data_IF_130129308910
#
_entry.id   IF_130129308910
#
_cell.length_a   1.000
_cell.length_b   1.000
_cell.length_c   1.000
_cell.angle_alpha   90.00
_cell.angle_beta   90.00
_cell.angle_gamma   90.00
#
_symmetry.space_group_name_H-M   'P 1'
#
loop_
_entity.id
_entity.type
_entity.pdbx_description
1 polymer ?
#
# COMPACT_ATOMS: atom_id res chain seq x y z
N UNK A 1 1.72 -6.59 42.39
CA UNK A 1 2.30 -7.65 40.68
C UNK A 1 1.07 -7.88 40.05
N UNK A 2 0.20 -8.95 40.83
CA UNK A 2 -1.08 -9.42 39.62
C UNK A 2 -1.98 -7.96 38.56
N UNK A 3 -2.36 -7.21 39.52
CA UNK A 3 -2.91 -6.55 38.97
C UNK A 3 -2.14 -5.40 38.06
N UNK A 4 -0.98 -5.38 38.11
CA UNK A 4 0.14 -4.81 36.84
C UNK A 4 0.26 -5.65 35.95
N UNK A 5 0.58 -6.45 35.74
CA UNK A 5 0.96 -8.17 35.03
C UNK A 5 -0.65 -7.40 34.00
N UNK A 6 -1.81 -7.98 34.85
CA UNK A 6 -3.50 -7.73 34.28
C UNK A 6 -3.37 -5.98 33.61
N UNK A 7 -2.92 -5.18 34.04
CA UNK A 7 -3.00 -4.18 33.11
C UNK A 7 -2.19 -4.12 32.08
N UNK A 8 -1.45 -4.54 32.24
CA UNK A 8 0.02 -4.27 31.40
C UNK A 8 -0.62 -5.60 29.93
N UNK A 9 -1.53 -6.67 30.24
CA UNK A 9 -1.78 -7.67 29.36
C UNK A 9 -3.04 -7.00 28.71
N UNK A 10 -4.15 -6.05 29.29
CA UNK A 10 -5.03 -5.80 28.84
C UNK A 10 -4.69 -4.51 27.95
N UNK A 11 -3.78 -3.72 28.36
CA UNK A 11 -2.80 -2.24 26.96
C UNK A 11 -2.38 -3.56 26.40
N UNK A 12 -1.45 -4.22 26.22
CA UNK A 12 -1.30 -5.39 24.99
C UNK A 12 -2.54 -5.68 24.08
N UNK A 13 -3.51 -5.91 24.63
CA UNK A 13 -5.01 -6.43 24.27
C UNK A 13 -5.71 -5.02 23.41
N UNK A 14 -5.31 -4.36 24.00
CA UNK A 14 -6.16 -3.19 23.42
C UNK A 14 -5.39 -1.92 22.60
N UNK A 15 -4.01 -2.69 22.42
CA UNK A 15 -2.61 -1.81 21.34
C UNK A 15 -3.19 -2.94 20.14
N UNK A 16 -3.56 -3.93 20.20
CA UNK A 16 -4.13 -5.53 18.83
C UNK A 16 -5.22 -4.58 18.60
N UNK A 17 -6.01 -4.39 19.02
CA UNK A 17 -7.46 -4.18 18.62
C UNK A 17 -7.59 -2.54 18.02
N UNK A 18 -6.72 -1.46 18.69
CA UNK A 18 -6.53 -0.38 17.84
C UNK A 18 -5.86 0.01 16.49
N UNK A 19 -5.38 -1.19 16.66
CA UNK A 19 -4.43 -1.01 15.65
C UNK A 19 -4.41 -1.59 13.92
N UNK A 20 -5.84 -1.69 13.46
CA UNK A 20 -6.63 -2.65 12.27
C UNK A 20 -7.50 -1.65 12.12
N UNK A 21 -7.10 -0.30 11.47
CA UNK A 21 -8.11 -0.02 10.53
C UNK A 21 -7.11 -0.65 9.22
N UNK A 22 -7.39 -2.41 9.22
CA UNK A 22 -6.97 -2.75 7.69
C UNK A 22 -7.88 -2.02 6.82
N UNK A 23 -7.46 -1.35 5.51
CA UNK A 23 -8.28 -1.16 4.45
C UNK A 23 -9.07 -2.47 3.90
N UNK A 24 -10.64 -1.61 4.24
CA UNK A 24 -11.36 -2.96 3.56
C UNK A 24 -11.48 -2.61 1.91
N UNK A 25 -10.74 -3.38 1.25
CA UNK A 25 -11.28 -3.28 -0.54
C UNK A 25 -13.02 -3.47 -0.67
N UNK A 26 -13.40 -4.14 -0.10
CA UNK A 26 -14.97 -3.72 -0.19
C UNK A 26 -15.55 -2.51 -0.16
N UNK A 27 -14.51 -1.34 0.39
CA UNK A 27 -15.53 -0.06 0.40
C UNK A 27 -15.22 0.46 -0.54
N UNK A 28 -14.94 -0.03 -1.72
CA UNK A 28 -14.64 0.30 -2.90
C UNK A 28 -15.12 -0.31 -4.31
N UNK A 29 -15.84 0.52 -5.14
CA UNK A 29 -15.99 0.04 -6.16
C UNK A 29 -15.80 -0.37 -7.03
N UNK A 30 -14.87 0.72 -7.39
CA UNK A 30 -12.91 0.48 -8.36
C UNK A 30 -11.90 1.18 -7.63
N UNK A 31 -11.15 0.51 -7.97
CA UNK A 31 -9.66 0.83 -7.85
C UNK A 31 -8.79 0.76 -9.52
N UNK A 32 -8.29 1.71 -9.65
CA UNK A 32 -7.37 1.62 -10.68
C UNK A 32 -5.52 2.24 -10.70
N UNK A 33 -4.91 1.34 -10.64
CA UNK A 33 -3.70 1.36 -10.58
C UNK A 33 -2.69 1.74 -12.16
N UNK A 34 -1.93 2.43 -12.72
CA UNK A 34 -0.72 2.77 -13.67
C UNK A 34 0.45 1.91 -12.94
N UNK A 35 1.41 0.10 -12.96
CA UNK A 35 1.82 -0.32 -12.77
C UNK A 35 2.97 -0.37 -13.43
N UNK A 36 4.48 0.12 -13.63
CA UNK A 36 5.33 -0.05 -14.38
C UNK A 36 6.66 -1.15 -13.58
N UNK A 37 6.93 -1.53 -14.34
CA UNK A 37 8.18 -2.57 -13.63
C UNK A 37 9.58 -2.71 -15.06
N UNK A 38 10.37 -2.85 -14.99
CA UNK A 38 11.77 -1.62 -15.65
C UNK A 38 10.83 -0.60 -16.64
N UNK A 39 10.87 -1.44 -17.97
CA UNK A 39 10.63 -0.74 -19.17
C UNK A 39 8.77 -0.79 -19.85
N UNK A 40 8.49 -1.71 -18.87
CA UNK A 40 6.95 -2.12 -19.15
C UNK A 40 5.87 -1.36 -18.46
N UNK A 41 4.72 -1.05 -18.82
CA UNK A 41 3.68 -0.01 -18.15
C UNK A 41 2.44 -1.29 -18.72
N UNK A 42 1.63 -1.15 -17.16
CA UNK A 42 0.08 -1.43 -16.88
C UNK A 42 -0.25 -1.28 -16.20
N UNK A 43 -2.25 -1.13 -16.86
CA UNK A 43 -3.31 -0.76 -16.14
C UNK A 43 -3.96 -1.73 -15.89
N UNK A 44 -4.35 -1.36 -14.34
CA UNK A 44 -4.24 -2.59 -13.54
C UNK A 44 -5.50 -2.19 -12.57
N UNK A 45 -6.99 -2.64 -13.10
CA UNK A 45 -7.96 -2.62 -12.18
C UNK A 45 -8.86 -3.51 -11.51
N UNK A 46 -9.06 -3.16 -10.21
CA UNK A 46 -10.20 -3.96 -9.35
C UNK A 46 -11.51 -3.44 -9.19
N UNK A 47 -12.29 -4.02 -9.69
CA UNK A 47 -14.15 -3.82 -9.69
C UNK A 47 -14.57 -4.52 -9.05
N UNK A 48 -15.47 -4.15 -7.69
CA UNK A 48 -16.26 -5.02 -6.74
C UNK A 48 -17.61 -4.87 -7.17
N UNK A 49 -18.07 -5.34 -7.12
CA UNK A 49 -19.87 -5.17 -7.10
C UNK A 49 -20.53 -5.97 -6.38
N UNK A 50 -21.76 -5.92 -5.37
CA UNK A 50 -22.33 -6.70 -4.74
C UNK A 50 -23.01 -7.60 -5.64
N UNK A 51 -23.46 -8.73 -5.45
CA UNK A 51 -24.12 -9.55 -6.15
C UNK A 51 -25.39 -9.69 -5.23
N UNK A 52 -26.91 -10.37 -6.59
CA UNK A 52 -27.75 -10.37 -5.88
C UNK A 52 -28.35 -11.73 -5.57
N UNK A 53 -27.38 -12.39 -4.46
CA UNK A 53 -27.59 -13.21 -3.77
C UNK A 53 -26.59 -12.70 -2.40
N UNK A 54 -26.31 -12.02 -1.91
CA UNK A 54 -25.50 -11.32 -0.85
C UNK A 54 -24.31 -11.58 -0.46
N UNK A 55 -23.43 -11.44 -2.30
CA UNK A 55 -22.00 -11.74 -2.03
C UNK A 55 -21.44 -10.38 -2.77
N UNK A 56 -20.01 -10.34 -3.13
CA UNK A 56 -19.04 -9.67 -3.70
C UNK A 56 -18.59 -10.15 -5.12
N UNK A 57 -19.04 -9.70 -6.42
CA UNK A 57 -17.99 -10.48 -8.18
C UNK A 57 -17.46 -9.23 -7.49
N UNK A 58 -15.40 -10.15 -8.07
CA UNK A 58 -14.27 -9.11 -7.78
C UNK A 58 -13.89 -9.63 -9.36
N UNK A 59 -14.02 -8.56 -10.04
CA UNK A 59 -13.13 -8.45 -11.45
C UNK A 59 -11.85 -7.45 -11.21
N UNK A 60 -10.49 -8.69 -11.71
CA UNK A 60 -9.11 -8.14 -11.56
C UNK A 60 -8.47 -8.10 -13.00
N UNK A 61 -8.67 -7.27 -14.19
CA UNK A 61 -8.29 -6.54 -14.74
C UNK A 61 -6.72 -6.17 -14.87
N UNK A 62 -5.95 -6.58 -16.34
CA UNK A 62 -4.28 -6.24 -16.16
C UNK A 62 -4.91 -5.85 -18.08
N UNK A 63 -4.43 -4.39 -18.29
CA UNK A 63 -3.99 -4.22 -19.48
C UNK A 63 -2.75 -3.28 -19.63
N UNK A 64 -1.95 -4.32 -20.95
CA UNK A 64 -0.79 -3.58 -20.90
C UNK A 64 -0.66 -4.28 -23.01
N UNK A 65 0.45 -3.22 -23.31
CA UNK A 65 0.69 -3.35 -24.88
C UNK A 65 2.14 -3.72 -25.26
N UNK A 66 1.83 -4.75 -25.73
CA UNK A 66 3.39 -5.32 -26.64
C UNK A 66 3.45 -4.86 -27.96
N UNK A 67 4.60 -4.68 -28.32
CA UNK A 67 4.89 -4.28 -29.77
C UNK A 67 5.51 -5.28 -30.24
N UNK A 68 5.96 -6.65 -29.97
CA UNK A 68 6.61 -7.36 -30.94
C UNK A 68 5.85 -8.85 -30.65
N UNK A 69 5.98 -9.36 -29.37
CA UNK A 69 6.04 -10.75 -29.12
C UNK A 69 5.17 -10.95 -27.19
N UNK A 70 4.12 -11.39 -27.13
CA UNK A 70 3.69 -11.61 -25.85
C UNK A 70 4.54 -12.77 -25.33
N UNK A 71 5.12 -12.24 -24.25
CA UNK A 71 6.28 -13.28 -23.63
C UNK A 71 5.16 -13.58 -22.33
N UNK A 72 4.84 -14.75 -21.80
CA UNK A 72 3.99 -15.82 -20.99
C UNK A 72 4.60 -14.86 -19.77
N UNK A 73 5.77 -13.78 -19.14
CA UNK A 73 5.84 -13.41 -18.15
C UNK A 73 5.40 -12.38 -17.80
N UNK A 74 4.94 -11.27 -18.55
CA UNK A 74 3.94 -10.11 -18.71
C UNK A 74 3.30 -10.46 -18.75
N UNK A 75 2.42 -11.88 -19.01
CA UNK A 75 0.98 -11.92 -18.38
C UNK A 75 0.70 -12.41 -17.19
N UNK A 76 2.28 -13.38 -16.51
CA UNK A 76 1.59 -14.12 -15.11
C UNK A 76 2.57 -12.80 -14.12
N UNK A 77 2.72 -12.01 -14.38
CA UNK A 77 2.87 -10.98 -13.14
C UNK A 77 1.90 -10.75 -12.59
N UNK A 78 1.81 -10.63 -11.36
CA UNK A 78 0.88 -10.29 -10.13
C UNK A 78 1.13 -9.11 -9.69
N UNK A 79 1.31 -7.98 -10.91
CA UNK A 79 1.41 -6.46 -10.78
C UNK A 79 0.64 -5.33 -9.53
N UNK A 80 -0.38 -6.51 -8.69
CA UNK A 80 -0.56 -5.49 -7.71
C UNK A 80 0.00 -6.03 -6.13
N UNK A 81 0.37 -7.78 -6.05
CA UNK A 81 0.45 -8.03 -5.29
C UNK A 81 2.24 -8.00 -4.76
N UNK A 82 2.68 -7.55 -4.93
CA UNK A 82 3.95 -6.78 -4.97
C UNK A 82 3.96 -5.48 -3.87
N UNK A 83 3.06 -4.59 -4.43
CA UNK A 83 2.77 -3.46 -3.45
C UNK A 83 1.92 -3.66 -2.03
N UNK A 84 0.65 -4.90 -2.29
CA UNK A 84 0.08 -5.02 -1.20
C UNK A 84 0.65 -5.96 -0.16
N UNK A 85 1.64 -6.99 -0.60
CA UNK A 85 2.68 -8.02 0.16
C UNK A 85 3.95 -6.67 0.73
N UNK A 86 4.01 -5.28 0.75
CA UNK A 86 4.61 -4.76 1.69
C UNK A 86 3.91 -3.80 2.35
N UNK A 87 2.60 -3.60 1.72
CA UNK A 87 2.25 -2.58 2.69
C UNK A 87 1.56 -3.33 4.02
N UNK A 88 0.52 -4.78 3.79
CA UNK A 88 -0.09 -5.40 4.37
C UNK A 88 1.20 -6.58 5.14
N UNK A 89 2.16 -6.30 5.02
CA UNK A 89 3.23 -7.18 5.21
C UNK A 89 3.47 -6.75 6.87
N UNK A 90 3.41 -7.90 7.52
CA UNK A 90 2.82 -7.89 9.40
C UNK A 90 3.98 -7.25 10.06
N UNK A 91 5.45 -7.72 9.20
CA UNK A 91 6.81 -6.58 9.73
C UNK A 91 6.63 -5.30 9.72
N UNK A 92 5.87 -4.69 8.19
CA UNK A 92 5.89 -3.50 8.41
C UNK A 92 4.70 -2.66 8.94
N UNK A 93 4.30 -3.66 8.82
CA UNK A 93 2.29 -2.69 9.37
C UNK A 93 2.90 -1.83 10.47
N UNK A 94 3.45 -2.43 11.89
CA UNK A 94 3.56 -1.52 13.04
C UNK A 94 4.26 -0.05 13.15
N UNK A 95 5.42 -0.27 11.97
CA UNK A 95 6.25 1.36 11.52
C UNK A 95 5.60 1.97 10.83
N UNK A 96 4.59 1.22 9.91
CA UNK A 96 4.01 2.09 8.78
C UNK A 96 2.50 2.91 9.76
N UNK A 97 2.06 2.55 10.50
CA UNK A 97 1.24 2.54 11.54
C UNK A 97 1.47 4.10 12.24
N UNK A 98 3.21 4.55 12.69
CA UNK A 98 3.77 5.30 13.39
C UNK A 98 3.73 6.88 12.60
N UNK A 99 3.91 6.81 10.91
CA UNK A 99 3.56 7.80 11.14
C UNK A 99 2.41 9.10 11.00
N UNK A 100 3.21 10.65 11.24
CA UNK A 100 2.31 11.18 11.37
C UNK A 100 1.61 12.08 10.16
N UNK A 101 0.80 12.15 9.33
CA UNK A 101 0.73 12.99 7.95
C UNK A 101 0.00 14.17 8.36
N UNK A 102 0.15 14.47 9.55
CA UNK A 102 0.10 16.20 10.14
C UNK A 102 1.21 16.74 9.91
N UNK A 103 1.84 16.66 10.89
CA UNK A 103 3.36 16.48 10.96
C UNK A 103 4.36 15.19 11.29
N UNK A 104 4.87 15.00 9.80
CA UNK A 104 5.97 14.24 9.31
C UNK A 104 7.31 14.06 9.84
N UNK A 105 7.44 13.35 10.63
CA UNK A 105 9.06 13.04 11.19
C UNK A 105 9.44 12.11 10.68
N UNK A 106 10.87 11.85 11.27
CA UNK A 106 11.86 10.59 11.17
C UNK A 106 11.59 9.50 11.88
N UNK A 107 10.80 8.20 11.70
CA UNK A 107 11.02 7.14 12.66
C UNK A 107 11.71 6.50 12.32
N UNK A 108 12.86 5.87 13.73
CA UNK A 108 14.02 5.69 13.94
C UNK A 108 13.84 4.52 15.27
N UNK A 109 13.57 3.31 14.63
CA UNK A 109 13.57 2.26 15.95
C UNK A 109 14.03 0.80 14.97
N UNK A 110 14.82 0.57 16.03
CA UNK A 110 15.47 -0.99 15.90
C UNK A 110 15.99 -1.81 14.72
N UNK A 111 16.24 -0.34 13.89
CA UNK A 111 17.26 -0.44 12.58
C UNK A 111 16.30 -0.13 10.99
N UNK A 112 15.26 0.01 11.58
CA UNK A 112 14.19 0.56 10.57
C UNK A 112 14.19 1.98 10.97
N UNK A 113 14.15 2.91 9.69
CA UNK A 113 13.95 3.96 9.53
C UNK A 113 13.14 4.64 8.53
N UNK A 114 12.02 5.11 8.77
CA UNK A 114 11.19 5.58 7.66
C UNK A 114 11.54 7.39 7.82
N UNK A 115 12.02 7.90 6.47
CA UNK A 115 11.86 9.35 6.20
C UNK A 115 10.75 9.80 5.35
N UNK A 116 10.08 10.87 5.74
CA UNK A 116 9.53 11.60 5.51
C UNK A 116 10.46 12.33 3.80
N UNK A 117 9.99 12.66 2.89
CA UNK A 117 11.15 13.17 1.97
C UNK A 117 10.14 13.75 1.50
N UNK A 118 9.06 14.60 1.08
CA UNK A 118 8.72 15.60 0.40
C UNK A 118 7.12 15.22 0.12
N UNK A 119 6.28 15.75 -0.10
CA UNK A 119 5.13 16.44 -0.53
C UNK A 119 5.31 15.83 -2.12
N UNK A 120 4.29 15.17 -2.61
CA UNK A 120 4.54 14.49 -4.08
C UNK A 120 3.26 14.69 -4.47
N UNK A 121 3.23 15.10 -5.70
CA UNK A 121 1.92 14.86 -6.87
C UNK A 121 1.44 13.83 -7.87
N UNK A 122 0.97 12.83 -7.47
CA UNK A 122 0.83 11.29 -7.97
C UNK A 122 -0.75 11.76 -8.90
N UNK A 123 -0.57 12.17 -10.66
CA UNK A 123 -1.38 12.32 -11.08
C UNK A 123 -2.54 13.67 -10.93
N UNK A 124 -3.85 13.78 -10.34
CA UNK A 124 -4.79 14.49 -9.78
C UNK A 124 -4.71 14.78 -7.89
N UNK A 125 -3.96 13.84 -7.79
CA UNK A 125 -3.24 13.18 -5.94
C UNK A 125 -2.63 14.18 -5.50
N UNK A 126 -2.61 14.50 -4.10
CA UNK A 126 -1.27 15.25 -3.36
C UNK A 126 -1.58 13.90 -1.85
N UNK A 127 0.12 13.87 -1.78
CA UNK A 127 0.28 13.37 -0.80
C UNK A 127 1.69 13.46 -0.52
N UNK A 128 2.08 12.81 0.87
CA UNK A 128 3.24 13.01 1.50
C UNK A 128 4.24 11.43 1.07
N UNK A 129 5.34 11.78 0.39
CA UNK A 129 6.23 10.52 0.26
C UNK A 129 7.10 10.59 1.40
N UNK A 130 7.05 9.23 1.37
CA UNK A 130 8.23 8.54 2.68
C UNK A 130 8.71 7.24 2.36
N UNK A 131 9.94 6.45 2.69
CA UNK A 131 10.69 6.02 2.38
C UNK A 131 11.13 5.39 3.34
N UNK A 132 10.99 3.57 3.37
CA UNK A 132 11.34 2.81 4.58
C UNK A 132 12.89 2.70 4.26
N UNK A 133 13.61 2.43 5.26
CA UNK A 133 14.41 1.79 5.43
C UNK A 133 14.72 0.61 6.58
N UNK A 134 15.76 -0.28 6.31
CA UNK A 134 16.51 -1.16 7.20
C UNK A 134 17.86 -1.09 6.81
N UNK A 135 18.30 -1.47 7.73
CA UNK A 135 19.90 -1.36 7.69
C UNK A 135 20.67 -0.20 6.87
N UNK A 136 20.16 1.20 6.56
CA UNK A 136 20.45 1.93 6.05
C UNK A 136 20.11 1.65 4.66
N UNK A 137 19.87 0.66 3.98
CA UNK A 137 19.29 0.21 2.81
C UNK A 137 17.48 0.66 2.90
N UNK A 138 17.36 1.31 1.26
CA UNK A 138 15.87 1.52 1.25
C UNK A 138 15.16 0.46 0.44
N UNK A 139 14.27 -0.10 1.30
CA UNK A 139 13.36 -0.93 0.65
C UNK A 139 12.56 -0.42 -0.30
N UNK A 140 11.74 0.32 0.64
CA UNK A 140 10.05 0.61 -0.70
C UNK A 140 10.20 2.50 -0.69
N UNK A 141 9.30 3.02 -1.26
CA UNK A 141 8.82 4.34 -0.71
C UNK A 141 7.54 4.45 -1.16
N UNK A 142 6.71 4.41 -0.40
CA UNK A 142 5.15 5.18 -1.05
C UNK A 142 4.56 6.82 -0.30
N UNK A 143 3.87 7.40 -1.20
CA UNK A 143 3.19 8.58 -1.28
C UNK A 143 1.71 7.77 -0.31
N UNK A 144 1.48 8.84 0.33
CA UNK A 144 0.09 8.61 1.47
C UNK A 144 -0.56 9.54 1.61
N UNK A 145 -1.91 9.77 1.69
CA UNK A 145 -2.81 11.03 2.44
C UNK A 145 -3.62 10.63 3.28
N UNK A 146 -4.35 11.67 3.79
CA UNK A 146 -5.26 11.24 4.93
C UNK A 146 -6.37 11.60 4.32
N UNK A 147 -6.92 11.94 2.95
CA UNK A 147 -7.59 11.69 2.63
C UNK A 147 -8.24 10.71 1.46
N UNK A 148 -6.73 9.64 0.94
CA UNK A 148 -7.55 8.29 0.36
C UNK A 148 -6.21 7.55 1.18
N UNK A 149 -7.33 6.24 1.70
CA UNK A 149 -6.15 5.21 2.56
C UNK A 149 -5.77 4.76 1.81
N UNK A 150 -5.96 4.74 0.23
CA UNK A 150 -4.76 3.64 -0.76
C UNK A 150 -4.00 4.58 -0.88
N UNK A 151 -2.38 3.62 -0.99
CA UNK A 151 -1.39 4.58 -1.63
C UNK A 151 -1.70 5.23 -2.77
N UNK A 152 -0.63 6.29 -2.74
CA UNK A 152 -0.90 7.22 -4.05
C UNK A 152 0.12 6.75 -4.82
N UNK A 153 0.98 6.00 -4.60
CA UNK A 153 2.36 5.60 -5.25
C UNK A 153 2.82 4.46 -4.60
N UNK A 154 3.51 3.51 -4.91
CA UNK A 154 4.33 2.81 -4.53
C UNK A 154 5.53 2.45 -5.16
N UNK A 155 6.69 2.45 -4.67
CA UNK A 155 7.67 2.25 -5.22
C UNK A 155 9.19 1.02 -4.85
N UNK A 156 9.52 0.14 -5.55
CA UNK A 156 11.04 -0.96 -4.94
C UNK A 156 11.79 -0.40 -5.87
N UNK A 157 12.82 0.29 -5.20
CA UNK A 157 13.82 0.67 -6.30
C UNK A 157 14.78 -0.66 -7.04
N UNK A 158 14.51 -1.62 -6.08
CA UNK A 158 15.82 -2.66 -6.29
C UNK A 158 14.85 -3.62 -7.56
N UNK A 159 13.60 -3.45 -7.61
CA UNK A 159 12.92 -4.22 -8.79
C UNK A 159 12.70 -3.44 -9.99
N UNK A 160 12.92 -2.37 -9.87
CA UNK A 160 12.07 -0.63 -10.85
C UNK A 160 10.68 -0.54 -10.69
N UNK A 161 10.28 -1.79 -10.09
CA UNK A 161 8.63 -1.78 -9.86
C UNK A 161 8.31 -0.16 -9.13
N UNK A 162 7.11 0.19 -9.64
CA UNK A 162 6.58 1.56 -10.06
C UNK A 162 4.67 1.52 -9.99
N UNK A 163 4.12 1.66 -8.90
CA UNK A 163 2.72 1.76 -8.78
C UNK A 163 2.29 3.09 -8.38
N UNK A 164 0.98 3.49 -9.44
CA UNK A 164 1.04 4.79 -9.41
C UNK A 164 -0.96 4.91 -9.61
N UNK A 165 -1.55 5.50 -8.18
CA UNK A 165 -2.93 5.85 -8.07
C UNK A 165 -3.81 6.50 -9.47
N UNK A 166 -4.19 5.80 -10.38
CA UNK A 166 -4.95 6.70 -11.17
C UNK A 166 -6.20 7.33 -11.01
N UNK A 167 -7.33 6.28 -10.44
CA UNK A 167 -8.38 6.16 -10.10
C UNK A 167 -8.84 5.53 -9.19
N UNK A 168 -9.99 6.27 -8.13
CA UNK A 168 -10.81 4.96 -7.32
C UNK A 168 -12.46 5.49 -7.37
N UNK A 169 -12.60 4.62 -6.55
CA UNK A 169 -14.21 4.97 -6.77
C UNK A 169 -14.92 4.78 -5.28
N UNK A 170 -15.38 4.79 -4.10
CA UNK A 170 -15.68 4.50 -3.17
C UNK A 170 -17.48 3.96 -3.29
N UNK A 171 -17.55 3.16 -2.27
CA UNK A 171 -19.02 2.68 -2.22
C UNK A 171 -20.07 4.28 -1.83
#
# INVERSE_FOLDING_TARGET
MKRLIFALMVLMVASIVVSQHQLNLLDYELVVYRVSVEDRTALISLQISETNTGGYEVIYTVKFSVIDELDYEVFAVPYMYLMMSYIYNPAFLPFLGMIDLDNPSTVNLYGIKIVYEKDEKVGKYTGKRFSLYSSDQKLFTWVASKQIELPLKFEIPEQGYVAELVEFRKR
#
